data_IF_037195715206
#
_entry.id   IF_037195715206
#
_cell.length_a   1.000
_cell.length_b   1.000
_cell.length_c   1.000
_cell.angle_alpha   90.00
_cell.angle_beta   90.00
_cell.angle_gamma   90.00
#
_symmetry.space_group_name_H-M   'P 1'
#
loop_
_entity.id
_entity.type
_entity.pdbx_description
1 polymer ?
#
# COMPACT_ATOMS: atom_id res chain seq x y z
N UNK A 1 -28.85 52.62 10.61
CA UNK A 1 -28.64 50.74 9.50
C UNK A 1 -28.64 51.63 8.48
N UNK A 2 -27.24 51.64 7.92
CA UNK A 2 -26.76 51.90 6.61
C UNK A 2 -26.87 50.69 5.50
N UNK A 3 -27.78 51.24 4.93
CA UNK A 3 -28.28 49.93 3.77
C UNK A 3 -26.75 50.14 2.40
N UNK A 4 -25.88 48.77 2.74
CA UNK A 4 -24.69 49.51 2.15
C UNK A 4 -25.03 49.16 0.20
N UNK A 5 -24.63 49.92 -0.37
CA UNK A 5 -24.96 50.17 -1.18
C UNK A 5 -23.99 49.48 -2.65
N UNK A 6 -23.99 48.42 -2.66
CA UNK A 6 -22.25 47.54 -3.87
C UNK A 6 -22.74 48.13 -4.82
N UNK A 7 -21.70 48.41 -5.38
CA UNK A 7 -21.66 48.57 -6.38
C UNK A 7 -21.14 47.55 -7.56
N UNK A 8 -22.11 47.83 -8.95
CA UNK A 8 -22.31 46.31 -9.74
C UNK A 8 -20.34 45.46 -9.66
N UNK A 9 -19.26 46.57 -9.74
CA UNK A 9 -18.23 45.69 -9.76
C UNK A 9 -17.73 44.73 -8.44
N UNK A 10 -18.42 45.45 -7.57
CA UNK A 10 -17.94 44.73 -5.98
C UNK A 10 -18.83 43.63 -5.85
N UNK A 11 -19.94 43.45 -6.49
CA UNK A 11 -20.78 42.44 -6.61
C UNK A 11 -20.38 41.12 -7.48
N UNK A 12 -19.54 42.00 -8.76
CA UNK A 12 -18.52 40.69 -9.49
C UNK A 12 -17.83 40.30 -9.06
N UNK A 13 -16.99 41.36 -8.38
CA UNK A 13 -15.60 40.54 -8.04
C UNK A 13 -15.82 39.57 -6.48
N UNK A 14 -16.68 39.95 -5.60
CA UNK A 14 -16.97 39.02 -4.40
C UNK A 14 -17.54 37.76 -5.37
N UNK A 15 -18.77 37.48 -6.09
CA UNK A 15 -18.64 36.26 -7.33
C UNK A 15 -17.58 35.51 -7.55
N UNK A 16 -16.46 36.29 -8.23
CA UNK A 16 -15.23 35.91 -8.55
C UNK A 16 -14.63 35.15 -7.33
N UNK A 17 -14.54 36.08 -6.49
CA UNK A 17 -13.64 35.33 -5.47
C UNK A 17 -14.45 34.46 -4.91
N UNK A 18 -15.78 33.88 -4.53
CA UNK A 18 -16.34 32.95 -3.88
C UNK A 18 -16.76 31.48 -4.65
N UNK A 19 -16.30 32.06 -5.79
CA UNK A 19 -15.71 30.66 -7.12
C UNK A 19 -14.59 30.31 -7.33
N UNK A 20 -13.74 31.32 -7.26
CA UNK A 20 -12.07 30.48 -6.89
C UNK A 20 -12.28 29.98 -5.39
N UNK A 21 -12.51 30.37 -4.40
CA UNK A 21 -12.24 29.84 -3.69
C UNK A 21 -13.04 28.31 -3.56
N UNK A 22 -14.49 28.08 -3.61
CA UNK A 22 -15.25 26.99 -4.38
C UNK A 22 -14.20 26.00 -5.02
N UNK A 23 -13.54 26.29 -5.89
CA UNK A 23 -12.65 25.21 -6.81
C UNK A 23 -11.61 25.09 -6.03
N UNK A 24 -11.08 26.19 -5.82
CA UNK A 24 -9.89 25.82 -4.25
C UNK A 24 -10.18 24.80 -3.77
N UNK A 25 -11.07 24.94 -2.89
CA UNK A 25 -11.18 24.01 -1.31
C UNK A 25 -11.66 22.64 -2.59
N UNK A 26 -12.15 22.58 -3.56
CA UNK A 26 -12.28 20.77 -4.02
C UNK A 26 -11.33 20.23 -4.56
N UNK A 27 -10.51 21.00 -5.25
CA UNK A 27 -8.86 20.68 -5.45
C UNK A 27 -8.39 19.71 -4.12
N UNK A 28 -8.22 20.26 -3.40
CA UNK A 28 -7.47 20.63 -1.81
C UNK A 28 -8.30 19.49 -1.55
N UNK A 29 -9.43 18.91 -1.45
CA UNK A 29 -9.97 17.79 -0.95
C UNK A 29 -9.84 16.66 -1.94
N UNK A 30 -9.65 16.71 -3.03
CA UNK A 30 -9.71 16.36 -4.16
C UNK A 30 -7.47 15.74 -4.09
N UNK A 31 -7.09 16.32 -3.88
CA UNK A 31 -5.41 16.42 -3.21
C UNK A 31 -5.33 15.50 -1.95
N UNK A 32 -5.87 15.57 -1.12
CA UNK A 32 -6.15 15.21 0.31
C UNK A 32 -6.93 14.05 0.55
N UNK A 33 -7.81 13.63 -0.21
CA UNK A 33 -8.52 12.36 -0.33
C UNK A 33 -7.39 11.29 -1.12
N UNK A 34 -6.74 11.81 -2.06
CA UNK A 34 -6.21 11.14 -2.58
C UNK A 34 -6.41 9.22 -2.78
N UNK A 35 -7.62 9.57 -3.46
CA UNK A 35 -8.79 8.22 -3.61
C UNK A 35 -7.59 8.52 -5.28
N UNK A 36 -6.66 7.91 -5.46
CA UNK A 36 -6.66 7.24 -6.94
C UNK A 36 -7.40 6.69 -7.37
N UNK A 37 -8.13 6.74 -8.58
CA UNK A 37 -9.73 6.50 -8.57
C UNK A 37 -9.74 5.03 -8.49
N UNK A 38 -10.47 4.54 -7.90
CA UNK A 38 -10.93 3.08 -8.04
C UNK A 38 -11.38 3.03 -9.68
N UNK A 39 -10.18 2.52 -9.73
CA UNK A 39 -11.04 1.26 -11.03
C UNK A 39 -10.69 0.24 -10.43
N UNK A 40 -12.68 -0.09 -10.65
CA UNK A 40 -12.72 -1.77 -10.60
C UNK A 40 -12.24 -2.14 -11.25
N UNK A 41 -10.89 -2.45 -11.70
CA UNK A 41 -10.70 -3.54 -12.49
C UNK A 41 -10.94 -4.67 -11.74
N UNK A 42 -11.38 -6.15 -12.07
CA UNK A 42 -11.15 -7.02 -11.64
C UNK A 42 -9.56 -7.01 -12.36
N UNK A 43 -9.11 -8.27 -11.39
CA UNK A 43 -7.27 -8.51 -11.61
C UNK A 43 -6.61 -7.77 -11.52
N UNK A 44 -6.51 -6.71 -10.69
CA UNK A 44 -5.24 -5.57 -10.01
C UNK A 44 -5.08 -6.66 -8.88
N UNK A 45 -4.01 -7.57 -9.19
CA UNK A 45 -3.86 -8.45 -7.51
C UNK A 45 -3.55 -8.15 -6.70
N UNK A 46 -4.48 -7.07 -5.63
CA UNK A 46 -3.98 -6.59 -4.25
C UNK A 46 -3.59 -7.38 -3.81
N UNK A 47 -2.07 -7.42 -3.58
CA UNK A 47 -1.20 -8.18 -2.51
C UNK A 47 -2.01 -7.97 -1.11
N UNK A 48 -2.40 -8.94 -0.25
CA UNK A 48 -2.64 -9.07 1.26
C UNK A 48 -1.94 -10.59 1.46
N UNK A 49 -1.41 -9.62 2.92
CA UNK A 49 -0.19 -10.96 3.80
C UNK A 49 -1.30 -11.45 3.97
N UNK A 50 -1.24 -12.97 3.96
CA UNK A 50 -1.89 -14.00 4.35
C UNK A 50 -1.32 -14.38 5.95
N UNK A 51 -1.89 -13.95 7.39
CA UNK A 51 -1.22 -13.67 8.60
C UNK A 51 -1.79 -15.29 9.11
N UNK A 52 -1.69 -16.52 9.00
CA UNK A 52 -2.52 -17.02 9.75
C UNK A 52 -1.47 -17.36 11.10
N UNK A 53 -1.99 -18.08 12.17
CA UNK A 53 -1.44 -18.49 13.56
C UNK A 53 -0.31 -19.59 13.42
N UNK A 54 0.35 -19.13 12.73
CA UNK A 54 2.18 -20.29 12.24
C UNK A 54 2.43 -20.21 13.70
N UNK A 55 2.99 -21.74 13.59
CA UNK A 55 3.54 -22.01 15.83
C UNK A 55 5.12 -21.02 15.30
N UNK A 56 5.68 -20.74 16.86
CA UNK A 56 6.65 -19.52 16.95
C UNK A 56 7.86 -20.43 16.39
N UNK A 57 8.35 -21.57 16.27
CA UNK A 57 9.18 -21.80 16.48
C UNK A 57 9.54 -22.33 14.30
N UNK A 58 8.33 -22.47 13.39
CA UNK A 58 8.38 -22.12 11.95
C UNK A 58 8.02 -20.38 11.63
N UNK A 59 8.18 -19.76 12.17
CA UNK A 59 8.54 -18.37 11.60
C UNK A 59 9.52 -17.97 11.29
N UNK A 60 9.70 -17.88 10.21
CA UNK A 60 11.11 -17.11 9.62
C UNK A 60 11.01 -15.52 9.47
N UNK A 61 12.47 -15.25 9.77
CA UNK A 61 12.62 -13.63 10.04
C UNK A 61 12.59 -12.72 8.82
N UNK A 62 11.41 -11.63 8.77
CA UNK A 62 11.17 -11.10 7.59
C UNK A 62 12.05 -9.49 7.57
N UNK A 63 12.38 -9.30 8.95
CA UNK A 63 13.49 -7.93 9.53
C UNK A 63 14.28 -8.26 9.61
N UNK A 64 15.37 -8.67 8.95
CA UNK A 64 16.62 -8.58 9.93
C UNK A 64 17.72 -7.45 10.57
N UNK A 65 16.78 -6.62 10.30
CA UNK A 65 17.67 -5.41 10.20
C UNK A 65 17.50 -4.51 11.80
N UNK A 66 18.18 -4.08 12.71
CA UNK A 66 17.79 -3.52 13.78
C UNK A 66 16.79 -2.91 14.01
N UNK A 67 15.79 -2.85 14.73
CA UNK A 67 14.49 -2.18 15.63
C UNK A 67 13.62 -2.76 14.24
N UNK A 68 13.07 -3.59 14.35
CA UNK A 68 11.40 -4.09 13.59
C UNK A 68 10.26 -3.23 14.57
N UNK A 69 9.76 -2.57 13.51
CA UNK A 69 8.33 -2.00 13.92
C UNK A 69 7.43 -2.49 13.48
N UNK A 70 5.68 -2.05 14.05
CA UNK A 70 4.52 -2.86 13.23
C UNK A 70 4.75 -2.34 11.92
N UNK A 71 4.80 -0.94 11.92
CA UNK A 71 4.53 -0.11 10.66
C UNK A 71 5.58 -0.94 9.87
N UNK A 72 7.12 -0.98 9.97
CA UNK A 72 7.67 -1.32 9.32
C UNK A 72 7.73 -2.92 8.51
N UNK A 73 7.15 -3.30 9.04
CA UNK A 73 6.65 -4.95 9.08
C UNK A 73 5.55 -5.01 7.94
N UNK A 74 5.01 -4.19 8.17
CA UNK A 74 3.62 -3.99 7.34
C UNK A 74 4.03 -3.22 5.98
N UNK A 75 4.97 -2.78 6.14
CA UNK A 75 5.51 -1.80 4.62
C UNK A 75 6.63 -2.90 3.83
N UNK A 76 7.34 -4.26 4.51
CA UNK A 76 7.11 -5.00 4.21
C UNK A 76 6.71 -6.21 3.29
N UNK A 77 5.41 -6.12 3.70
CA UNK A 77 4.28 -6.85 3.64
C UNK A 77 4.21 -8.43 3.68
N UNK A 78 4.80 -8.23 5.18
CA UNK A 78 4.81 -9.27 6.33
C UNK A 78 4.29 -9.10 7.45
N UNK A 79 3.79 -10.47 8.19
CA UNK A 79 2.97 -10.23 9.03
C UNK A 79 3.79 -9.85 10.58
N UNK A 80 2.94 -8.87 11.47
CA UNK A 80 3.01 -8.84 12.63
C UNK A 80 2.59 -9.57 13.93
N UNK A 81 3.41 -9.95 14.60
CA UNK A 81 2.95 -10.69 15.81
C UNK A 81 3.56 -10.54 16.86
N UNK A 82 2.95 -9.79 18.09
CA UNK A 82 3.59 -9.40 19.00
C UNK A 82 4.05 -10.80 20.36
N UNK A 83 5.21 -11.04 20.88
CA UNK A 83 5.47 -11.97 21.81
C UNK A 83 6.04 -11.25 22.63
N UNK A 84 6.33 -12.28 23.72
CA UNK A 84 6.85 -12.02 25.08
C UNK A 84 8.17 -12.90 24.95
N UNK A 85 8.86 -14.11 24.41
CA UNK A 85 9.80 -14.71 23.94
C UNK A 85 10.63 -13.49 22.77
N UNK A 86 12.35 -13.47 23.13
CA UNK A 86 13.24 -12.59 22.81
C UNK A 86 13.61 -13.21 21.42
N UNK A 87 13.51 -14.78 21.28
CA UNK A 87 14.07 -15.77 20.31
C UNK A 87 13.30 -15.72 19.04
N UNK A 88 12.20 -15.26 19.23
CA UNK A 88 11.32 -15.52 17.76
C UNK A 88 11.02 -13.87 17.47
N UNK A 89 10.89 -13.83 15.93
CA UNK A 89 10.73 -13.06 15.70
C UNK A 89 9.33 -12.13 15.42
N UNK A 90 9.49 -11.05 15.84
CA UNK A 90 8.08 -10.17 15.57
C UNK A 90 7.18 -10.03 14.60
N UNK A 91 8.22 -9.60 13.72
CA UNK A 91 7.91 -9.71 12.19
C UNK A 91 8.49 -10.59 11.36
N UNK A 92 6.99 -11.39 10.52
CA UNK A 92 7.68 -12.41 10.14
C UNK A 92 6.75 -12.95 8.41
N UNK A 93 7.45 -13.88 7.72
CA UNK A 93 6.95 -13.65 6.93
C UNK A 93 5.64 -14.08 6.37
N UNK A 94 4.75 -13.90 5.69
CA UNK A 94 3.44 -14.54 5.40
C UNK A 94 3.85 -15.35 4.54
N UNK A 95 2.19 -16.11 4.40
CA UNK A 95 2.59 -17.82 3.86
C UNK A 95 2.48 -17.64 2.39
N UNK A 96 1.91 -15.84 1.43
CA UNK A 96 1.88 -15.87 0.38
C UNK A 96 2.58 -14.79 -0.13
N UNK A 97 3.95 -14.88 0.71
CA UNK A 97 5.02 -14.35 0.04
C UNK A 97 5.82 -15.26 -0.67
N UNK A 98 6.68 -14.94 -1.79
CA UNK A 98 7.72 -15.92 -2.04
C UNK A 98 7.56 -15.46 -3.83
N UNK A 99 7.94 -16.93 -4.48
CA UNK A 99 7.42 -17.10 -5.87
C UNK A 99 6.85 -18.48 -5.92
N UNK A 100 6.11 -18.30 -7.36
CA UNK A 100 5.66 -19.34 -7.65
C UNK A 100 6.48 -19.77 -9.37
N UNK A 101 5.90 -21.31 -9.22
CA UNK A 101 6.93 -21.88 -10.34
C UNK A 101 6.28 -21.88 -11.72
N UNK A 102 6.53 -21.30 -12.76
CA UNK A 102 5.75 -20.75 -14.07
C UNK A 102 6.13 -22.13 -15.30
N UNK A 103 7.63 -22.52 -15.09
CA UNK A 103 7.47 -23.89 -15.46
C UNK A 103 9.18 -24.41 -15.22
N UNK A 104 8.94 -25.68 -15.51
CA UNK A 104 9.87 -26.91 -14.74
C UNK A 104 9.87 -27.69 -16.46
N UNK A 105 11.23 -27.77 -16.52
CA UNK A 105 12.44 -28.56 -18.02
C UNK A 105 12.79 -29.36 -17.09
N UNK A 106 13.47 -30.79 -17.38
CA UNK A 106 14.31 -31.73 -16.76
C UNK A 106 15.11 -31.89 -18.18
N UNK A 107 15.96 -31.41 -18.83
CA UNK A 107 16.65 -31.64 -19.66
C UNK A 107 17.22 -33.04 -19.60
N UNK A 108 18.04 -33.09 -18.42
CA UNK A 108 19.06 -34.72 -18.53
C UNK A 108 18.38 -35.54 -16.89
N UNK A 109 18.48 -36.62 -16.65
CA UNK A 109 18.20 -37.04 -15.55
C UNK A 109 18.62 -36.47 -13.88
N UNK A 110 19.92 -35.59 -14.36
CA UNK A 110 20.41 -34.75 -13.53
C UNK A 110 20.41 -33.64 -13.37
N UNK A 111 19.29 -32.76 -14.31
CA UNK A 111 19.39 -31.63 -14.19
C UNK A 111 18.01 -30.94 -14.53
N UNK A 112 17.71 -29.95 -13.54
CA UNK A 112 16.42 -29.46 -13.92
C UNK A 112 16.21 -28.06 -13.79
N UNK A 113 15.99 -27.19 -14.60
CA UNK A 113 15.37 -26.03 -14.82
C UNK A 113 13.77 -25.88 -14.30
N UNK A 114 13.84 -24.11 -13.48
CA UNK A 114 12.86 -24.22 -13.03
C UNK A 114 12.53 -22.23 -13.17
N UNK A 115 11.57 -22.15 -13.91
CA UNK A 115 11.14 -20.83 -14.13
C UNK A 115 10.42 -20.01 -12.61
N UNK A 116 10.95 -19.04 -12.16
CA UNK A 116 10.11 -19.01 -10.88
C UNK A 116 9.45 -17.69 -11.06
N UNK A 117 8.37 -17.35 -10.92
CA UNK A 117 7.57 -15.48 -10.97
C UNK A 117 7.19 -15.13 -9.61
N UNK A 118 7.82 -13.87 -9.37
CA UNK A 118 7.56 -13.60 -8.07
C UNK A 118 6.55 -13.44 -7.69
N UNK A 119 5.61 -13.59 -6.99
CA UNK A 119 4.40 -13.40 -6.28
C UNK A 119 3.94 -11.52 -6.22
N UNK A 120 3.38 -11.30 -6.89
CA UNK A 120 3.24 -9.36 -6.63
C UNK A 120 3.25 -9.29 -5.05
N UNK A 121 4.04 -8.24 -4.46
CA UNK A 121 4.18 -7.66 -3.50
C UNK A 121 4.09 -6.11 -3.83
N UNK A 122 2.65 -5.71 -2.97
CA UNK A 122 2.50 -3.52 -3.68
C UNK A 122 3.51 -2.84 -3.22
N UNK A 123 4.52 -3.27 -2.31
CA UNK A 123 5.23 -2.04 -1.85
C UNK A 123 6.14 -1.23 -3.35
N UNK A 124 6.38 -2.13 -4.31
CA UNK A 124 6.95 -1.41 -5.59
C UNK A 124 6.05 -0.45 -6.13
N UNK A 125 4.71 -0.29 -6.01
CA UNK A 125 3.31 0.45 -6.97
C UNK A 125 3.30 1.97 -6.48
N UNK A 126 3.42 2.44 -4.99
CA UNK A 126 3.72 3.65 -4.93
C UNK A 126 4.73 4.58 -5.06
N UNK A 127 5.65 4.15 -5.69
CA UNK A 127 6.37 5.33 -6.22
C UNK A 127 7.30 5.18 -7.25
N UNK A 128 6.19 5.72 -8.40
CA UNK A 128 5.94 6.27 -9.26
C UNK A 128 5.08 7.31 -9.35
#
# INVERSE_FOLDING_TARGET
MGKRRFSGLEVKLMVMFSLMFVVAIALIVLFVTGEGGVVTDESTEIFVPQCPNIPLAERVDCFPDAGASKLRCEERGCCWGPLDERNVPWCFFSTNHGYTVESMEQPTPHVMNARLKRKPLLLCLGLI
#
